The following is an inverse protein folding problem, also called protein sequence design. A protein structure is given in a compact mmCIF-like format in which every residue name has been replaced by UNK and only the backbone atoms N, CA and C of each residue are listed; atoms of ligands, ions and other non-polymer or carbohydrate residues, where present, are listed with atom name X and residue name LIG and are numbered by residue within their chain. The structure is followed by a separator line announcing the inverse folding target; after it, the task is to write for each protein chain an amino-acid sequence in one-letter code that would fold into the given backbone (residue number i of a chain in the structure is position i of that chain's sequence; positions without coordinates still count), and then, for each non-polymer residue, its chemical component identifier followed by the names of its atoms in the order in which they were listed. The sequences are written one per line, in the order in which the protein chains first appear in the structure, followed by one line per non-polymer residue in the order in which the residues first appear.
data_IF_622664672437
#
_entry.id   IF_622664672437
#
_cell.length_a   1.000
_cell.length_b   1.000
_cell.length_c   1.000
_cell.angle_alpha   90.00
_cell.angle_beta   90.00
_cell.angle_gamma   90.00
#
_symmetry.space_group_name_H-M   'P 1'
#
loop_
_entity.id
_entity.type
_entity.pdbx_description
1 polymer ?
#
# COMPACT_ATOMS: atom_id res chain seq x y z
N UNK A 1 -25.15 13.98 2.13
CA UNK A 1 -24.03 13.88 1.19
C UNK A 1 -23.05 12.90 1.21
N UNK A 2 -22.77 12.28 0.59
CA UNK A 2 -22.10 10.93 1.13
C UNK A 2 -20.70 11.36 0.33
N UNK A 3 -19.38 11.78 0.83
CA UNK A 3 -18.47 12.33 0.54
C UNK A 3 -17.75 11.46 -0.24
N UNK A 4 -17.07 11.74 -1.13
CA UNK A 4 -16.26 11.01 -2.57
C UNK A 4 -14.95 10.74 -1.94
N UNK A 5 -14.24 9.34 -2.23
CA UNK A 5 -12.86 9.25 -1.46
C UNK A 5 -12.10 9.70 -2.22
N UNK A 6 -11.34 11.21 -1.40
CA UNK A 6 -10.31 11.85 -1.86
C UNK A 6 -8.98 10.86 -2.71
N UNK A 7 -8.66 10.49 -3.41
CA UNK A 7 -7.99 10.40 -3.60
C UNK A 7 -6.40 10.61 -3.97
N UNK A 8 -6.17 11.64 -3.47
CA UNK A 8 -4.94 12.67 -3.18
C UNK A 8 -4.68 12.55 -1.58
N UNK A 9 -5.88 12.59 -0.81
CA UNK A 9 -5.42 12.13 1.04
C UNK A 9 -5.31 10.68 1.02
N UNK A 10 -5.73 9.92 0.06
CA UNK A 10 -5.86 8.24 0.02
C UNK A 10 -3.76 7.94 -0.16
N UNK A 11 -3.51 8.48 -1.42
CA UNK A 11 -2.46 8.27 -1.36
C UNK A 11 -0.97 9.02 -0.30
N UNK A 12 -1.54 10.05 0.25
CA UNK A 12 -0.53 10.44 1.27
C UNK A 12 -0.72 9.74 2.73
N UNK A 13 -2.00 9.50 2.65
CA UNK A 13 -1.80 8.35 3.81
C UNK A 13 -1.05 6.80 3.59
N UNK A 14 -1.69 6.25 2.50
CA UNK A 14 -0.86 5.18 2.05
C UNK A 14 0.95 5.40 1.89
N UNK A 15 1.46 6.46 1.41
CA UNK A 15 2.84 6.67 1.56
C UNK A 15 3.22 7.35 2.91
N UNK A 16 2.28 7.72 3.97
CA UNK A 16 3.00 8.06 5.04
C UNK A 16 2.82 6.33 6.24
N UNK A 17 1.82 5.25 5.51
CA UNK A 17 1.89 4.28 6.25
C UNK A 17 3.07 3.42 5.72
N UNK A 18 3.41 3.41 4.77
CA UNK A 18 4.54 2.36 4.07
C UNK A 18 6.32 3.10 5.11
N UNK A 19 5.99 4.47 5.12
CA UNK A 19 6.83 4.95 6.17
C UNK A 19 7.73 4.48 7.14
N UNK A 20 6.14 4.27 7.40
CA UNK A 20 6.02 4.82 9.30
C UNK A 20 6.24 2.39 10.02
N UNK A 21 5.89 1.97 8.84
CA UNK A 21 5.78 0.42 9.16
C UNK A 21 6.88 -0.18 7.89
N UNK A 22 8.33 -0.03 7.99
CA UNK A 22 9.03 -0.88 7.17
C UNK A 22 9.38 -2.19 6.98
N UNK A 23 8.40 -2.65 7.88
CA UNK A 23 8.59 -4.20 8.16
C UNK A 23 7.01 -4.73 7.52
N UNK A 24 6.23 -3.80 6.91
CA UNK A 24 4.85 -4.14 6.91
C UNK A 24 4.76 -5.16 5.92
N UNK A 25 3.77 -5.97 6.03
CA UNK A 25 3.52 -6.73 4.74
C UNK A 25 2.43 -6.80 3.63
N UNK A 26 2.47 -7.16 2.50
CA UNK A 26 0.96 -7.46 1.64
C UNK A 26 -0.31 -6.95 2.37
N UNK A 27 -0.28 -8.04 3.03
CA UNK A 27 -1.88 -8.05 4.00
C UNK A 27 -1.86 -6.81 4.82
N UNK A 28 -1.22 -6.69 5.47
CA UNK A 28 -1.62 -5.36 6.95
C UNK A 28 -1.56 -4.00 5.46
N UNK A 29 -0.89 -3.73 4.74
CA UNK A 29 -1.15 -2.72 3.60
C UNK A 29 -2.90 -2.83 3.33
N UNK A 30 -2.88 -3.97 2.84
CA UNK A 30 -4.44 -4.21 2.47
C UNK A 30 -5.41 -3.79 3.10
N UNK A 31 -5.55 -4.27 4.14
CA UNK A 31 -6.07 -4.12 5.74
C UNK A 31 -6.29 -2.56 5.96
N UNK A 32 -5.15 -1.92 5.70
CA UNK A 32 -5.26 -0.46 5.67
C UNK A 32 -5.92 0.44 4.64
N UNK A 33 -5.90 -0.05 3.74
CA UNK A 33 -6.54 0.44 2.55
C UNK A 33 -8.06 0.11 2.39
N UNK A 34 -8.35 -0.88 3.38
CA UNK A 34 -9.99 -1.12 3.39
C UNK A 34 -10.09 -0.35 4.48
N UNK A 35 -9.64 -0.14 5.60
CA UNK A 35 -9.99 0.79 6.58
C UNK A 35 -10.78 2.50 5.82
N UNK A 36 -9.00 2.83 4.89
CA UNK A 36 -9.58 4.06 4.50
C UNK A 36 -10.92 4.53 3.69
N UNK A 37 -11.15 3.48 3.18
CA UNK A 37 -12.56 3.56 1.96
C UNK A 37 -13.89 2.92 2.68
N UNK A 38 -14.57 4.01 2.94
CA UNK A 38 -16.16 4.11 3.10
C UNK A 38 -16.51 2.75 2.80
N UNK A 39 -17.30 1.78 3.45
CA UNK A 39 -17.93 0.46 2.78
C UNK A 39 -18.86 0.71 1.98
N UNK A 40 -19.45 1.58 1.44
CA UNK A 40 -20.68 2.13 0.91
C UNK A 40 -20.36 2.05 -0.44
N UNK A 41 -18.52 2.67 -0.41
CA UNK A 41 -17.88 2.72 -1.79
C UNK A 41 -16.83 1.80 -2.08
N UNK A 42 -17.18 0.62 -1.10
CA UNK A 42 -16.00 -0.34 -1.55
C UNK A 42 -15.66 -0.82 -2.75
N UNK A 43 -16.94 -1.51 -3.63
CA UNK A 43 -17.16 -1.99 -4.90
C UNK A 43 -16.95 -1.07 -6.07
N UNK A 44 -17.01 0.20 -5.58
CA UNK A 44 -16.20 1.41 -6.96
C UNK A 44 -14.43 1.80 -6.53
N UNK A 45 -14.59 1.39 -5.42
CA UNK A 45 -12.63 2.11 -4.77
C UNK A 45 -11.85 0.47 -4.57
N UNK A 46 -12.31 -1.05 -5.16
CA UNK A 46 -11.82 -1.98 -4.73
C UNK A 46 -10.61 -2.24 -5.73
N UNK A 47 -10.76 -1.59 -6.80
CA UNK A 47 -9.97 -1.23 -7.69
C UNK A 47 -8.66 -0.86 -7.45
N UNK A 48 -8.36 0.60 -6.90
CA UNK A 48 -7.81 1.74 -5.80
C UNK A 48 -6.67 0.71 -5.09
N UNK A 49 -7.54 -0.11 -4.39
CA UNK A 49 -6.59 -1.41 -2.72
C UNK A 49 -5.64 -1.78 -4.14
N UNK A 50 -6.55 -2.75 -4.91
CA UNK A 50 -5.44 -3.86 -5.97
C UNK A 50 -4.70 -2.61 -6.39
N UNK A 51 -4.38 -1.77 -7.27
CA UNK A 51 -3.69 -0.95 -7.68
C UNK A 51 -2.46 -0.48 -6.86
N UNK A 52 -2.95 -0.40 -5.47
CA UNK A 52 -1.73 0.37 -4.22
C UNK A 52 -1.39 -1.09 -3.70
N UNK A 53 -1.85 -2.02 -3.54
CA UNK A 53 -1.13 -3.10 -3.07
C UNK A 53 -0.07 -4.15 -4.26
N UNK A 54 -0.59 -3.78 -5.68
CA UNK A 54 0.81 -4.19 -6.47
C UNK A 54 1.63 -3.58 -6.32
N UNK A 55 1.63 -2.11 -6.26
CA UNK A 55 2.72 -1.06 -6.28
C UNK A 55 3.13 -1.25 -5.10
N UNK A 56 3.07 -1.56 -3.86
CA UNK A 56 3.60 -2.21 -3.05
C UNK A 56 4.58 -3.11 -2.93
N UNK A 57 3.95 -4.20 -3.26
CA UNK A 57 4.45 -5.66 -3.61
C UNK A 57 5.82 -5.12 -4.53
N UNK A 58 5.58 -4.83 -5.67
CA UNK A 58 6.62 -3.97 -6.27
C UNK A 58 7.72 -3.20 -5.61
N UNK A 59 7.49 -2.48 -4.57
CA UNK A 59 8.64 -1.71 -3.87
C UNK A 59 9.50 -2.67 -2.76
N UNK A 60 8.48 -3.63 -2.28
CA UNK A 60 9.46 -4.92 -1.55
C UNK A 60 10.13 -5.57 -2.06
N UNK A 61 9.54 -5.86 -3.47
CA UNK A 61 10.60 -6.92 -4.46
C UNK A 61 11.43 -6.49 -5.02
N UNK A 62 12.16 -4.48 -4.71
CA UNK A 62 13.00 -3.64 -4.87
C UNK A 62 13.83 -3.92 -3.76
N UNK A 63 13.44 -3.66 -2.83
CA UNK A 63 13.99 -3.88 -1.47
C UNK A 63 14.68 -4.94 -1.06
N UNK A 64 14.19 -6.22 -1.19
CA UNK A 64 15.11 -7.51 -0.85
C UNK A 64 15.88 -7.51 -2.01
N UNK A 65 15.82 -6.91 -3.53
CA UNK A 65 16.86 -7.22 -4.08
C UNK A 65 18.13 -6.38 -4.02
N UNK A 66 18.07 -5.18 -3.30
CA UNK A 66 19.16 -4.40 -2.73
C UNK A 66 19.86 -4.69 -1.56
N UNK A 67 18.86 -5.85 -0.51
CA UNK A 67 19.89 -6.45 0.24
C UNK A 67 20.91 -7.72 0.40
N UNK A 68 19.64 -8.54 -1.27
CA UNK A 68 20.58 -9.91 -1.02
C UNK A 68 22.01 -9.27 -1.83
N UNK A 69 21.77 -8.09 -2.99
CA UNK A 69 23.12 -7.96 -3.75
C UNK A 69 24.30 -7.89 -2.22
N UNK A 70 24.06 -7.72 -1.34
CA UNK A 70 24.72 -7.05 -0.74
C UNK A 70 25.92 -8.50 0.47
N UNK A 71 24.74 -9.51 0.13
CA UNK A 71 25.07 -10.37 1.19
C UNK A 71 26.31 -11.88 0.27
N UNK A 72 26.26 -11.29 -1.42
CA UNK A 72 27.00 -12.42 -2.37
C UNK A 72 28.54 -12.23 -2.60
N UNK A 73 28.79 -11.26 -1.39
CA UNK A 73 30.08 -10.61 -1.59
C UNK A 73 30.66 -11.07 0.10
N UNK A 74 31.07 -12.38 0.08
CA UNK A 74 32.57 -12.67 0.53
C UNK A 74 32.77 -14.01 0.20
#
# INVERSE_FOLDING_TARGET
MLRMVDLNTFKKQVKSWIRDNPDGTLGDLRDYCEDLIPASQFTAYSWLIEQTVGWYKHILDHREITEEQLEVVD
#
